data_IF_905823075217
#
_entry.id   IF_905823075217
#
_cell.length_a   1.000
_cell.length_b   1.000
_cell.length_c   1.000
_cell.angle_alpha   90.00
_cell.angle_beta   90.00
_cell.angle_gamma   90.00
#
_symmetry.space_group_name_H-M   'P 1'
#
loop_
_entity.id
_entity.type
_entity.pdbx_description
1 polymer ?
#
# COMPACT_ATOMS: atom_id res chain seq x y z
N UNK A 1 -14.45 -4.69 -8.04
CA UNK A 1 -14.96 -4.57 -9.60
C UNK A 1 -16.32 -3.68 -9.42
N UNK A 2 -16.25 -2.53 -10.50
CA UNK A 2 -16.72 -1.90 -10.92
C UNK A 2 -17.24 -1.60 -12.62
N UNK A 3 -18.52 -1.01 -12.91
CA UNK A 3 -18.43 -0.70 -14.03
C UNK A 3 -18.69 1.26 -14.31
N UNK A 4 -18.20 1.31 -15.48
CA UNK A 4 -18.06 2.85 -15.74
C UNK A 4 -19.20 2.99 -17.49
N UNK A 5 -19.74 4.19 -16.92
CA UNK A 5 -20.43 4.60 -18.15
C UNK A 5 -19.80 5.73 -18.75
N UNK A 6 -19.38 5.75 -20.78
CA UNK A 6 -18.40 6.91 -21.02
C UNK A 6 -19.29 7.24 -22.48
N UNK A 7 -19.24 8.34 -22.90
CA UNK A 7 -19.39 8.50 -24.22
C UNK A 7 -17.86 8.84 -25.06
N UNK A 8 -16.86 8.31 -24.36
CA UNK A 8 -15.58 8.84 -25.05
C UNK A 8 -15.23 7.10 -25.71
N UNK A 9 -13.94 7.44 -26.61
CA UNK A 9 -13.74 6.53 -27.29
C UNK A 9 -13.16 5.55 -26.65
N UNK A 10 -12.75 3.64 -26.85
CA UNK A 10 -12.55 3.18 -25.77
C UNK A 10 -10.84 3.41 -25.77
N UNK A 11 -9.80 3.82 -26.78
CA UNK A 11 -9.01 3.76 -27.02
C UNK A 11 -8.51 5.12 -26.38
N UNK A 12 -8.99 6.36 -25.97
CA UNK A 12 -8.71 7.46 -25.10
C UNK A 12 -8.97 7.23 -23.31
N UNK A 13 -9.82 6.03 -23.16
CA UNK A 13 -10.36 5.72 -21.93
C UNK A 13 -9.17 4.71 -21.27
N UNK A 14 -8.92 4.02 -22.44
CA UNK A 14 -7.55 3.00 -22.09
C UNK A 14 -6.29 3.54 -22.05
N UNK A 15 -5.76 4.37 -22.65
CA UNK A 15 -4.86 5.26 -22.61
C UNK A 15 -5.00 6.20 -21.19
N UNK A 16 -6.01 7.01 -20.83
CA UNK A 16 -5.51 7.60 -19.92
C UNK A 16 -5.78 7.27 -18.37
N UNK A 17 -6.34 5.40 -18.76
CA UNK A 17 -6.09 4.64 -17.35
C UNK A 17 -4.59 4.10 -17.04
N UNK A 18 -4.05 3.93 -18.23
CA UNK A 18 -2.60 3.40 -18.54
C UNK A 18 -1.83 4.78 -17.55
N UNK A 19 -2.13 5.58 -17.60
CA UNK A 19 -1.16 6.93 -17.34
C UNK A 19 -1.67 6.99 -15.56
N UNK A 20 -2.88 6.88 -15.62
CA UNK A 20 -3.68 6.72 -14.32
C UNK A 20 -2.68 6.48 -13.17
N UNK A 21 -2.12 6.84 -12.07
CA UNK A 21 -1.25 6.29 -10.86
C UNK A 21 -1.63 7.18 -9.94
N UNK A 22 -1.87 6.64 -8.44
CA UNK A 22 -2.02 7.31 -7.66
C UNK A 22 -1.24 6.37 -6.32
N UNK A 23 -0.59 7.44 -5.51
CA UNK A 23 0.08 6.94 -4.44
C UNK A 23 -1.62 6.86 -3.30
N UNK A 24 -1.39 5.41 -2.51
CA UNK A 24 -2.42 5.37 -1.76
C UNK A 24 -1.62 4.76 -0.37
N UNK A 25 -2.60 4.46 0.51
CA UNK A 25 -1.93 3.95 2.00
C UNK A 25 -2.05 2.45 1.90
N UNK A 26 -0.64 1.43 2.38
CA UNK A 26 -0.57 0.74 2.64
C UNK A 26 -1.75 -0.44 3.03
N UNK A 27 -2.30 -1.43 3.15
CA UNK A 27 -2.97 -2.32 3.74
C UNK A 27 -2.37 -3.38 4.44
N UNK A 28 -3.05 -3.75 5.49
CA UNK A 28 -2.69 -5.26 5.91
C UNK A 28 -2.58 -6.16 4.88
N UNK A 29 -1.45 -6.89 4.72
CA UNK A 29 -1.36 -7.80 3.85
C UNK A 29 -0.97 -7.70 2.74
N UNK A 30 -0.35 -6.11 1.90
CA UNK A 30 0.20 -5.61 1.53
C UNK A 30 2.01 -6.04 1.51
N UNK A 31 2.78 -5.92 0.70
CA UNK A 31 3.94 -5.90 1.51
C UNK A 31 5.01 -4.41 1.46
N UNK A 32 5.53 -3.94 2.58
CA UNK A 32 6.11 -2.74 2.41
C UNK A 32 6.99 -2.17 1.13
N UNK A 33 7.04 -1.39 0.54
CA UNK A 33 8.13 -0.89 -0.42
C UNK A 33 9.05 -0.45 -0.12
N UNK A 34 9.20 0.36 0.99
CA UNK A 34 10.59 0.53 1.76
C UNK A 34 10.18 0.04 2.95
N UNK A 35 11.57 0.65 3.92
CA UNK A 35 11.80 0.12 5.19
C UNK A 35 11.68 2.15 5.56
N UNK A 36 10.46 2.09 6.83
CA UNK A 36 9.52 3.09 7.34
C UNK A 36 10.54 2.97 9.11
N UNK A 37 11.79 3.79 9.74
CA UNK A 37 11.86 4.31 10.44
C UNK A 37 11.57 5.45 11.06
N UNK A 38 10.39 5.66 12.46
CA UNK A 38 10.75 6.93 12.90
C UNK A 38 12.01 7.10 13.70
N UNK A 39 12.60 8.49 13.79
CA UNK A 39 13.21 9.17 15.04
C UNK A 39 12.87 9.14 16.30
N UNK A 40 14.12 9.20 16.79
CA UNK A 40 13.86 10.09 18.40
C UNK A 40 13.11 11.05 18.35
N UNK A 41 12.46 11.28 19.23
CA UNK A 41 11.29 12.77 19.63
C UNK A 41 10.23 12.58 19.13
N UNK A 42 9.57 13.39 19.56
CA UNK A 42 8.18 14.13 19.27
C UNK A 42 7.60 13.20 17.63
N UNK A 43 6.91 12.34 17.72
CA UNK A 43 5.80 11.74 16.48
C UNK A 43 5.32 13.06 15.82
N UNK A 44 5.80 12.82 14.49
CA UNK A 44 5.24 13.96 13.50
C UNK A 44 4.38 13.34 11.98
N UNK A 45 3.18 13.92 12.44
CA UNK A 45 2.47 13.93 10.91
C UNK A 45 3.41 14.41 10.08
N UNK A 46 4.39 13.17 8.97
CA UNK A 46 4.89 13.83 7.94
C UNK A 46 4.79 14.53 7.01
N UNK A 47 3.28 14.17 6.46
CA UNK A 47 2.23 14.59 5.12
C UNK A 47 1.37 15.35 5.63
N UNK A 48 1.66 16.16 7.00
CA UNK A 48 0.76 17.48 7.31
C UNK A 48 1.88 18.28 6.99
N UNK A 49 1.15 19.50 6.06
CA UNK A 49 2.18 20.72 5.71
C UNK A 49 1.60 22.03 6.10
N UNK A 50 2.22 22.50 7.21
CA UNK A 50 3.39 21.67 7.86
C UNK A 50 3.27 20.63 8.82
N UNK A 51 4.27 20.23 9.20
CA UNK A 51 4.53 18.88 10.02
C UNK A 51 3.85 19.40 10.95
N UNK A 52 2.87 18.36 11.65
CA UNK A 52 2.51 18.55 12.89
C UNK A 52 2.45 17.23 14.23
N UNK A 53 2.83 17.43 15.27
CA UNK A 53 2.97 16.66 16.04
C UNK A 53 1.44 16.33 16.23
N UNK A 54 1.40 14.86 16.64
CA UNK A 54 0.36 13.73 17.40
C UNK A 54 -0.74 14.62 18.23
N UNK A 55 -1.53 14.83 18.85
CA UNK A 55 -2.69 15.50 19.72
C UNK A 55 -2.33 14.51 20.99
N UNK A 56 -2.04 14.81 21.93
CA UNK A 56 -1.98 14.16 23.30
C UNK A 56 -2.92 12.95 23.26
N UNK A 57 -4.19 13.01 22.81
CA UNK A 57 -5.45 12.38 22.83
C UNK A 57 -5.21 11.14 22.16
N UNK A 58 -4.55 11.22 20.79
CA UNK A 58 -4.39 10.17 19.94
C UNK A 58 -3.27 9.08 20.68
N UNK A 59 -2.15 9.42 21.44
CA UNK A 59 -1.09 8.66 22.44
C UNK A 59 -1.20 7.33 22.60
N UNK A 60 -2.82 6.96 23.10
CA UNK A 60 -2.96 5.83 23.65
C UNK A 60 -3.41 4.79 22.43
N UNK A 61 -3.86 5.46 21.49
CA UNK A 61 -3.90 4.96 19.96
C UNK A 61 -2.83 4.28 19.50
N UNK A 62 -1.49 5.26 19.18
CA UNK A 62 -0.40 4.73 19.06
C UNK A 62 0.47 3.96 19.72
N UNK A 63 -0.02 3.92 20.78
CA UNK A 63 0.53 3.07 21.76
C UNK A 63 0.29 1.29 21.59
N UNK A 64 -1.59 1.61 21.77
CA UNK A 64 -2.15 0.24 21.08
C UNK A 64 -1.68 -0.17 19.94
N UNK A 65 -1.19 0.40 18.90
CA UNK A 65 -0.60 -0.01 17.56
C UNK A 65 0.73 -0.63 18.03
N UNK A 66 1.06 -0.29 18.99
CA UNK A 66 2.86 -0.83 18.70
C UNK A 66 3.84 -0.20 18.97
N UNK A 67 3.86 1.60 19.17
CA UNK A 67 4.32 2.22 18.87
C UNK A 67 5.00 2.63 20.54
N UNK A 68 5.92 2.83 20.94
CA UNK A 68 6.47 2.96 22.39
C UNK A 68 6.46 4.48 22.57
N UNK A 69 5.10 4.88 22.85
CA UNK A 69 5.66 6.31 22.94
C UNK A 69 5.52 6.67 24.07
N UNK A 70 6.01 7.81 24.79
CA UNK A 70 5.28 8.57 26.18
C UNK A 70 5.18 9.72 25.75
N UNK A 71 4.86 10.50 27.10
CA UNK A 71 4.14 11.70 26.96
C UNK A 71 5.58 12.82 27.66
N UNK A 72 6.04 13.46 26.40
CA UNK A 72 6.82 14.52 26.84
C UNK A 72 6.50 16.20 26.76
N UNK A 73 6.05 16.51 27.61
CA UNK A 73 5.32 18.56 27.67
C UNK A 73 3.92 18.36 26.77
N UNK A 74 2.80 16.96 26.72
CA UNK A 74 1.49 16.65 26.34
C UNK A 74 2.14 16.51 24.42
N UNK A 75 2.80 15.64 24.40
CA UNK A 75 3.24 15.15 23.13
C UNK A 75 4.01 14.09 22.80
N UNK A 76 3.02 13.22 22.46
CA UNK A 76 3.38 11.52 22.03
C UNK A 76 4.97 11.91 21.33
N UNK A 77 6.13 10.81 22.27
CA UNK A 77 7.73 11.23 21.85
C UNK A 77 7.80 9.88 22.13
N UNK A 78 9.17 9.36 21.27
CA UNK A 78 10.10 8.47 20.79
C UNK A 78 11.09 8.55 21.84
N UNK A 79 11.79 7.10 22.68
CA UNK A 79 13.06 7.27 23.46
C UNK A 79 14.17 7.27 22.67
N UNK A 80 13.51 5.80 21.60
CA UNK A 80 14.45 5.70 21.02
C UNK A 80 13.99 5.30 19.35
N UNK A 81 14.67 5.40 18.33
CA UNK A 81 14.15 5.13 16.88
C UNK A 81 13.39 3.95 17.13
N UNK A 82 12.39 3.83 16.49
CA UNK A 82 11.08 2.65 16.20
C UNK A 82 11.14 2.41 14.52
N UNK A 83 11.18 1.01 14.25
CA UNK A 83 10.98 0.30 12.86
C UNK A 83 9.64 -0.02 12.92
N UNK A 84 8.69 0.85 11.91
CA UNK A 84 7.81 0.53 11.99
C UNK A 84 7.62 -0.74 10.57
N UNK A 85 7.64 -0.64 9.28
CA UNK A 85 7.72 -1.74 8.71
C UNK A 85 9.42 -2.08 7.77
N UNK A 86 9.98 -3.13 7.47
CA UNK A 86 10.86 -3.44 6.48
C UNK A 86 10.53 -3.80 5.43
N UNK A 87 11.24 -3.22 4.11
CA UNK A 87 11.46 -3.58 2.70
C UNK A 87 10.49 -4.77 2.70
N UNK A 88 9.90 -5.39 2.17
CA UNK A 88 9.84 -6.26 0.90
C UNK A 88 8.66 -7.91 2.12
N UNK A 89 8.59 -7.02 3.82
CA UNK A 89 7.91 -7.64 4.43
C UNK A 89 6.59 -7.51 4.59
N UNK A 90 5.75 -8.31 4.40
CA UNK A 90 4.32 -7.91 4.37
C UNK A 90 3.56 -7.87 5.80
N UNK A 91 3.05 -6.35 5.73
CA UNK A 91 2.53 -5.67 6.83
C UNK A 91 1.49 -6.29 7.79
N UNK A 92 1.59 -6.09 8.86
CA UNK A 92 0.46 -6.28 9.68
C UNK A 92 -0.86 -5.10 9.75
N UNK A 93 -1.97 -5.51 10.38
CA UNK A 93 -3.19 -4.74 10.29
C UNK A 93 -2.83 -2.90 10.95
N UNK A 94 -1.47 -3.94 12.53
CA UNK A 94 -1.31 -2.51 13.10
C UNK A 94 -0.14 -1.34 12.40
N UNK A 95 0.23 -1.99 11.69
CA UNK A 95 1.94 -1.74 10.87
C UNK A 95 1.18 -0.58 9.31
N UNK A 96 -0.10 -1.05 9.16
CA UNK A 96 -0.83 -0.14 7.78
C UNK A 96 -1.42 0.65 8.69
N UNK A 97 -1.78 0.97 9.89
CA UNK A 97 -2.90 1.76 10.12
C UNK A 97 -1.78 2.89 10.90
N UNK A 98 -0.48 2.71 11.47
CA UNK A 98 0.28 3.53 11.93
C UNK A 98 0.85 3.93 10.49
N UNK A 99 1.25 3.55 9.69
CA UNK A 99 1.53 4.27 8.28
C UNK A 99 0.65 5.42 7.92
N UNK A 100 -0.97 4.73 7.98
CA UNK A 100 -1.58 5.42 7.59
C UNK A 100 -1.92 7.02 8.76
N UNK A 101 -1.75 6.77 9.64
CA UNK A 101 -2.15 7.73 10.72
C UNK A 101 -0.73 9.10 10.37
N UNK A 102 0.40 8.49 10.22
CA UNK A 102 1.32 9.25 10.04
C UNK A 102 1.51 9.83 8.53
N UNK A 103 0.52 9.38 7.48
CA UNK A 103 0.64 9.50 6.48
C UNK A 103 1.57 8.84 5.54
N UNK A 104 2.28 8.21 5.60
CA UNK A 104 2.96 7.54 4.59
C UNK A 104 2.45 6.61 3.64
N UNK A 105 2.28 7.09 2.34
CA UNK A 105 2.00 6.57 1.00
C UNK A 105 3.12 5.84 0.43
N UNK A 106 2.89 4.67 0.32
CA UNK A 106 3.80 3.25 -0.49
C UNK A 106 3.14 2.55 -1.30
N UNK A 107 2.14 2.54 -1.54
CA UNK A 107 1.06 1.67 -2.69
C UNK A 107 0.70 2.41 -3.87
N UNK A 108 0.84 1.99 -4.96
CA UNK A 108 0.80 2.58 -6.11
C UNK A 108 -0.89 2.45 -6.65
N UNK A 109 -1.42 2.93 -6.52
CA UNK A 109 -2.93 2.69 -6.85
C UNK A 109 -3.04 2.93 -8.72
N UNK A 110 -3.84 1.35 -9.08
CA UNK A 110 -3.70 1.62 -10.34
C UNK A 110 -5.25 0.89 -10.87
N UNK A 111 -5.79 1.52 -11.49
CA UNK A 111 -6.90 0.72 -11.62
C UNK A 111 -7.16 0.10 -13.46
N UNK A 112 -7.20 -1.55 -13.18
CA UNK A 112 -7.02 -2.24 -14.58
C UNK A 112 -8.82 -2.38 -14.94
N UNK A 113 -8.58 -2.19 -16.57
CA UNK A 113 -9.65 -2.25 -17.11
C UNK A 113 -9.26 -3.91 -17.67
N UNK A 114 -10.86 -4.40 -18.21
CA UNK A 114 -10.99 -5.30 -18.25
C UNK A 114 -11.38 -6.08 -19.24
N UNK A 115 -12.43 -4.97 -19.65
CA UNK A 115 -13.43 -5.52 -20.82
C UNK A 115 -13.70 -3.98 -21.48
N UNK A 116 -14.16 -4.12 -22.55
CA UNK A 116 -15.34 -2.53 -23.07
C UNK A 116 -16.84 -3.19 -23.85
N UNK A 117 -17.91 -2.75 -23.63
CA UNK A 117 -18.81 -3.07 -24.76
C UNK A 117 -19.06 -1.63 -25.22
N UNK A 118 -19.41 -2.10 -26.32
CA UNK A 118 -19.79 -1.00 -27.46
C UNK A 118 -20.99 -0.95 -27.43
N UNK A 119 -22.07 0.16 -27.66
CA UNK A 119 -23.18 0.35 -27.94
C UNK A 119 -23.51 -0.02 -29.80
N UNK A 120 -22.25 1.00 -30.24
CA UNK A 120 -22.78 0.70 -31.51
C UNK A 120 -22.56 -0.47 -32.37
N UNK A 121 -21.98 -1.14 -32.28
CA UNK A 121 -21.44 -2.17 -32.29
C UNK A 121 -22.51 -3.83 -31.88
N UNK A 122 -22.61 -3.63 -30.40
CA UNK A 122 -23.18 -4.61 -29.25
C UNK A 122 -22.19 -5.70 -28.82
N UNK A 123 -21.38 -5.33 -28.70
CA UNK A 123 -19.91 -6.37 -29.13
C UNK A 123 -18.96 -5.74 -27.62
N UNK A 124 -19.06 -7.11 -26.58
CA UNK A 124 -17.52 -7.28 -25.80
C UNK A 124 -16.19 -7.10 -26.10
N UNK A 125 -15.15 -6.39 -26.33
CA UNK A 125 -14.16 -6.59 -26.52
C UNK A 125 -13.18 -6.42 -25.28
N UNK A 126 -12.53 -7.44 -25.59
CA UNK A 126 -11.46 -7.49 -23.77
C UNK A 126 -10.09 -6.51 -24.55
N UNK A 127 -9.34 -6.47 -23.10
CA UNK A 127 -8.80 -5.41 -23.09
C UNK A 127 -7.37 -6.33 -22.86
N UNK A 128 -6.28 -6.32 -24.01
CA UNK A 128 -5.05 -7.05 -23.44
C UNK A 128 -4.21 -6.11 -22.46
N UNK A 129 -4.05 -6.89 -21.51
CA UNK A 129 -3.02 -7.10 -20.16
C UNK A 129 -1.49 -6.16 -21.06
N UNK A 130 -1.17 -4.94 -20.68
CA UNK A 130 -0.27 -4.42 -20.80
C UNK A 130 0.07 -4.83 -19.73
N UNK A 131 1.47 -6.01 -19.54
CA UNK A 131 2.07 -6.63 -18.54
C UNK A 131 2.87 -5.89 -17.22
N UNK A 132 2.28 -5.08 -16.44
CA UNK A 132 2.75 -4.67 -15.54
C UNK A 132 3.40 -5.86 -14.65
N UNK A 133 4.65 -5.51 -14.67
CA UNK A 133 5.60 -7.05 -13.93
C UNK A 133 5.18 -6.91 -12.39
N UNK A 134 4.55 -7.98 -12.42
CA UNK A 134 3.84 -8.62 -10.90
C UNK A 134 5.03 -9.26 -10.40
N UNK A 135 5.66 -9.13 -9.90
CA UNK A 135 7.24 -10.34 -9.80
C UNK A 135 6.40 -10.83 -8.40
N UNK A 136 5.38 -11.65 -8.45
CA UNK A 136 4.80 -12.79 -7.89
C UNK A 136 5.66 -13.81 -8.36
N UNK A 137 6.85 -14.37 -7.60
CA UNK A 137 7.71 -15.38 -8.17
C UNK A 137 6.69 -16.65 -6.51
N UNK A 138 5.65 -17.35 -7.33
CA UNK A 138 5.23 -18.57 -6.50
C UNK A 138 6.66 -19.49 -6.95
N UNK A 139 7.53 -19.43 -5.07
CA UNK A 139 8.06 -20.48 -5.66
C UNK A 139 7.54 -22.05 -5.42
N UNK A 140 7.58 -22.81 -6.65
CA UNK A 140 7.14 -23.70 -5.95
C UNK A 140 8.39 -24.77 -5.56
N UNK A 141 8.05 -25.37 -4.39
CA UNK A 141 8.95 -25.88 -3.77
C UNK A 141 8.89 -27.21 -4.18
N UNK A 142 9.68 -27.83 -5.44
CA UNK A 142 10.01 -29.28 -6.32
C UNK A 142 10.34 -30.49 -4.45
N UNK A 143 9.34 -30.87 -4.24
CA UNK A 143 9.65 -31.80 -3.18
C UNK A 143 10.77 -33.17 -4.10
N UNK A 144 11.60 -32.94 -3.89
CA UNK A 144 12.64 -34.14 -4.76
C UNK A 144 12.53 -35.48 -4.20
N UNK A 145 11.55 -36.11 -4.47
CA UNK A 145 11.72 -37.59 -3.96
C UNK A 145 13.15 -38.39 -4.60
N UNK A 146 13.70 -37.80 -3.47
CA UNK A 146 15.18 -38.89 -3.62
C UNK A 146 15.10 -40.06 -2.76
N UNK A 147 14.47 -41.26 -3.78
CA UNK A 147 14.14 -42.79 -4.00
C UNK A 147 15.89 -43.20 -3.65
N UNK A 148 16.31 -43.74 -2.74
CA UNK A 148 17.62 -44.03 -2.56
C UNK A 148 17.23 -45.79 -2.52
N UNK A 149 17.31 -46.48 -3.43
CA UNK A 149 17.33 -47.66 -3.35
C UNK A 149 18.66 -48.19 -3.15
N UNK A 150 19.00 -48.89 -2.00
CA UNK A 150 20.02 -49.31 -1.54
C UNK A 150 20.13 -50.80 -2.30
#
# INVERSE_FOLDING_TARGET
MGIMFTDSKPEEVTEWFADFQRLDFARAGNKASRTVILPTGPVMRIYSDPPEPFPHNEEPQLRKLGLPTHMDKGVPTLIAPHKICEKGKTLTAEQAQLLKLIGERMVMFRVRLLCYWDSTTAEVTQIAETQGDDGGQSSEAESGDGAMSG
#
